data_IF_080606538929
#
_entry.id   IF_080606538929
#
_cell.length_a   1.000
_cell.length_b   1.000
_cell.length_c   1.000
_cell.angle_alpha   90.00
_cell.angle_beta   90.00
_cell.angle_gamma   90.00
#
_symmetry.space_group_name_H-M   'P 1'
#
loop_
_entity.id
_entity.type
_entity.pdbx_description
1 polymer ?
#
# COMPACT_ATOMS: atom_id res chain seq x y z
N UNK A 1 7.12 -17.56 -11.45
CA UNK A 1 8.28 -17.18 -10.86
C UNK A 1 7.06 -15.70 -9.69
N UNK A 2 6.84 -16.51 -8.59
CA UNK A 2 6.57 -15.12 -7.76
C UNK A 2 7.02 -14.12 -7.08
N UNK A 3 6.97 -12.81 -7.38
CA UNK A 3 7.66 -11.30 -7.44
C UNK A 3 8.15 -11.40 -5.44
N UNK A 4 9.06 -11.31 -5.39
CA UNK A 4 9.38 -11.69 -3.76
C UNK A 4 8.42 -10.29 -2.83
N UNK A 5 9.11 -9.09 -3.55
CA UNK A 5 7.80 -7.74 -3.37
C UNK A 5 6.27 -7.82 -3.57
N UNK A 6 5.66 -8.93 -4.22
CA UNK A 6 4.41 -9.02 -4.37
C UNK A 6 3.92 -10.08 -2.91
N UNK A 7 4.83 -11.08 -2.40
CA UNK A 7 4.73 -11.56 -1.45
C UNK A 7 4.43 -10.70 -0.32
N UNK A 8 5.30 -9.83 -0.03
CA UNK A 8 5.85 -8.75 1.07
C UNK A 8 4.45 -7.66 1.37
N UNK A 9 3.82 -7.51 0.12
CA UNK A 9 2.60 -6.70 0.02
C UNK A 9 1.51 -7.39 0.35
N UNK A 10 0.63 -9.02 -0.36
CA UNK A 10 -0.11 -9.84 0.18
C UNK A 10 0.11 -9.97 2.13
N UNK A 11 1.26 -10.26 2.63
CA UNK A 11 1.50 -10.37 3.66
C UNK A 11 0.90 -9.08 4.95
N UNK A 12 1.45 -7.93 4.34
CA UNK A 12 1.18 -6.91 4.72
C UNK A 12 -0.42 -6.36 4.69
N UNK A 13 -1.16 -6.51 3.80
CA UNK A 13 -2.55 -6.57 3.43
C UNK A 13 -3.07 -7.81 4.33
N UNK A 14 -2.82 -9.08 4.22
CA UNK A 14 -3.52 -10.18 5.26
C UNK A 14 -3.00 -9.88 6.86
N UNK A 15 -2.09 -9.24 6.98
CA UNK A 15 -1.61 -8.65 8.29
C UNK A 15 -2.93 -7.33 9.13
N UNK A 16 -3.00 -6.57 8.09
CA UNK A 16 -4.27 -5.23 8.09
C UNK A 16 -5.48 -6.37 8.45
N UNK A 17 -5.91 -7.03 7.52
CA UNK A 17 -7.07 -7.67 7.51
C UNK A 17 -7.28 -8.81 8.96
N UNK A 18 -6.38 -9.38 9.11
CA UNK A 18 -6.35 -10.39 10.77
C UNK A 18 -6.12 -9.40 11.78
N UNK A 19 -6.03 -8.09 11.65
CA UNK A 19 -5.74 -7.02 13.59
C UNK A 19 -6.57 -6.35 13.48
N UNK A 20 -7.71 -6.09 12.04
CA UNK A 20 -8.62 -5.07 12.15
C UNK A 20 -10.14 -5.36 13.01
N UNK A 21 -10.24 -4.55 13.62
CA UNK A 21 -11.51 -4.10 14.21
C UNK A 21 -12.83 -4.01 13.32
N UNK A 22 -12.59 -3.12 12.20
CA UNK A 22 -13.15 -2.50 11.54
C UNK A 22 -13.88 -3.52 10.36
N UNK A 23 -15.28 -3.94 10.42
CA UNK A 23 -15.95 -4.90 9.32
C UNK A 23 -15.42 -4.60 8.44
N UNK A 24 -15.36 -2.84 7.31
CA UNK A 24 -15.18 -3.17 6.49
C UNK A 24 -14.01 -3.30 6.04
N UNK A 25 -12.86 -3.12 6.91
CA UNK A 25 -11.42 -4.37 6.42
C UNK A 25 -11.37 -5.57 7.08
N UNK A 26 -12.02 -5.98 7.99
CA UNK A 26 -11.90 -7.84 8.22
C UNK A 26 -13.17 -7.97 7.44
N UNK A 27 -14.18 -7.92 6.93
CA UNK A 27 -14.91 -8.65 6.40
C UNK A 27 -15.29 -8.47 4.84
N UNK A 28 -15.33 -6.95 4.70
CA UNK A 28 -15.32 -6.61 3.08
C UNK A 28 -13.88 -6.48 2.45
N UNK A 29 -13.15 -6.21 3.32
CA UNK A 29 -11.72 -5.92 2.65
C UNK A 29 -11.54 -5.13 1.60
N UNK A 30 -11.82 -4.01 1.85
CA UNK A 30 -11.37 -2.66 1.97
C UNK A 30 -10.54 -2.17 2.44
N UNK A 31 -9.30 -1.99 2.53
CA UNK A 31 -7.79 -1.48 2.39
C UNK A 31 -7.22 -1.91 1.41
N UNK A 32 -5.97 -1.41 1.02
CA UNK A 32 -4.80 -1.74 -0.08
C UNK A 32 -3.36 -1.87 0.91
N UNK A 33 -2.38 -2.91 0.75
CA UNK A 33 -1.03 -2.24 0.67
C UNK A 33 -0.23 -2.57 -0.80
N UNK A 34 1.14 -1.84 -0.42
CA UNK A 34 1.60 -1.29 -1.47
C UNK A 34 3.08 -1.01 -1.13
N UNK A 35 3.99 -1.48 -2.10
CA UNK A 35 5.39 -1.04 -1.47
C UNK A 35 5.94 0.22 -2.85
N UNK A 36 6.22 1.46 -2.29
CA UNK A 36 6.12 2.30 -3.36
C UNK A 36 7.92 2.81 -3.33
N UNK A 37 8.35 2.90 -4.37
CA UNK A 37 9.66 3.46 -4.37
C UNK A 37 9.94 5.03 -4.20
N UNK A 38 10.85 5.43 -3.68
CA UNK A 38 11.45 6.85 -3.62
C UNK A 38 10.95 8.10 -4.72
N UNK A 39 10.98 7.36 -5.58
CA UNK A 39 10.21 8.38 -6.81
C UNK A 39 8.53 8.78 -6.93
N UNK A 40 7.74 7.65 -5.62
CA UNK A 40 7.07 7.42 -5.44
C UNK A 40 5.37 6.72 -6.77
N UNK A 41 6.83 5.85 -7.74
CA UNK A 41 6.20 4.78 -7.94
C UNK A 41 5.80 3.86 -7.28
N UNK A 42 4.78 3.04 -7.36
CA UNK A 42 4.59 1.78 -7.22
C UNK A 42 5.20 0.28 -7.36
N UNK A 43 6.21 -0.36 -6.84
CA UNK A 43 6.92 -1.06 -7.38
C UNK A 43 6.09 -2.69 -6.82
N UNK A 44 4.97 -2.88 -5.51
CA UNK A 44 4.43 -3.86 -5.81
C UNK A 44 3.12 -3.68 -4.69
N UNK A 45 2.48 -4.43 -5.05
CA UNK A 45 0.82 -4.08 -4.38
C UNK A 45 0.20 -5.57 -4.28
N UNK A 46 -0.98 -5.37 -3.08
CA UNK A 46 -1.34 -6.83 -2.96
C UNK A 46 -2.66 -6.83 -4.08
N UNK A 47 -2.97 -8.46 -4.12
CA UNK A 47 -4.39 -8.41 -5.38
C UNK A 47 -5.57 -8.62 -4.61
N UNK A 48 -5.17 -8.06 -2.99
CA UNK A 48 -6.65 -8.18 -2.58
C UNK A 48 -6.37 -7.31 -2.08
N UNK A 49 -7.98 -6.08 -2.73
CA UNK A 49 -7.69 -5.12 -2.11
C UNK A 49 -9.15 -4.45 -2.88
N UNK A 50 -9.25 -3.38 -2.65
CA UNK A 50 -10.61 -2.04 -3.43
C UNK A 50 -9.44 -1.86 -4.71
N UNK A 51 -10.40 -2.07 -5.78
CA UNK A 51 -9.96 -1.36 -7.20
C UNK A 51 -9.32 -0.50 -7.30
N UNK A 52 -10.28 0.99 -6.61
CA UNK A 52 -10.31 2.44 -6.35
C UNK A 52 -8.52 2.74 -6.48
N UNK A 53 -7.88 1.94 -5.28
CA UNK A 53 -6.92 2.56 -4.70
C UNK A 53 -5.75 2.41 -5.83
N UNK A 54 -6.06 1.82 -6.73
CA UNK A 54 -5.00 1.21 -7.71
C UNK A 54 -4.84 2.57 -8.53
N UNK A 55 -6.14 3.39 -8.90
CA UNK A 55 -5.69 4.53 -9.54
C UNK A 55 -5.24 5.96 -8.77
N UNK A 56 -4.93 6.31 -7.44
CA UNK A 56 -4.70 7.27 -7.36
C UNK A 56 -3.69 7.07 -6.28
N UNK A 57 -3.30 5.94 -5.79
CA UNK A 57 -2.01 5.97 -5.00
C UNK A 57 -0.31 6.53 -5.35
N UNK A 58 -0.53 6.24 -7.24
CA UNK A 58 0.97 7.23 -7.34
C UNK A 58 0.60 8.30 -7.27
N UNK A 59 -0.33 9.43 -7.66
CA UNK A 59 -0.70 10.38 -7.36
C UNK A 59 -0.73 11.04 -5.48
N UNK A 60 -1.29 10.42 -4.78
CA UNK A 60 -1.03 10.40 -3.44
C UNK A 60 0.28 10.78 -3.29
N UNK A 61 1.62 9.40 -3.24
CA UNK A 61 2.65 9.38 -3.09
C UNK A 61 3.58 10.54 -3.33
N UNK A 62 3.46 10.75 -4.46
CA UNK A 62 4.08 12.00 -5.27
C UNK A 62 3.77 14.03 -4.45
N UNK A 63 2.02 13.33 -4.00
CA UNK A 63 1.98 14.46 -3.50
C UNK A 63 2.66 14.57 -2.24
N UNK A 64 2.43 13.46 -1.70
CA UNK A 64 3.58 13.76 0.04
C UNK A 64 4.74 13.60 -0.24
N UNK A 65 5.47 13.32 -1.31
CA UNK A 65 6.67 13.13 -1.02
C UNK A 65 6.89 14.96 -1.41
N UNK A 66 6.31 15.82 -2.26
CA UNK A 66 6.60 17.07 -2.45
C UNK A 66 6.27 18.34 -1.29
N UNK A 67 5.56 17.40 -0.66
CA UNK A 67 5.07 18.41 0.79
C UNK A 67 6.08 17.76 2.10
N UNK A 68 6.58 16.55 1.50
CA UNK A 68 7.46 16.23 2.58
C UNK A 68 9.08 15.31 2.18
N UNK A 69 9.59 16.09 1.52
CA UNK A 69 10.76 15.83 0.90
C UNK A 69 11.50 14.42 1.59
N UNK A 70 12.11 13.35 0.93
CA UNK A 70 12.63 12.38 1.50
C UNK A 70 13.86 12.34 2.47
N UNK A 71 14.73 13.64 2.00
CA UNK A 71 15.85 14.37 2.22
C UNK A 71 15.50 14.38 3.62
N UNK A 72 14.36 14.62 4.26
CA UNK A 72 14.13 15.10 5.48
C UNK A 72 13.07 14.09 6.52
N UNK A 73 12.57 13.32 5.67
CA UNK A 73 12.30 12.23 6.18
C UNK A 73 13.09 11.50 7.43
N UNK A 74 12.85 10.94 8.62
CA UNK A 74 13.47 10.21 9.87
C UNK A 74 13.07 8.95 9.74
N UNK A 75 13.89 7.79 9.98
CA UNK A 75 12.94 6.46 10.16
C UNK A 75 12.28 6.24 10.99
#
# INVERSE_FOLDING_TARGET
>A
MRNRWKGIAEEMCAALVRTSYSTNIKDRRDCSAALALPTGEILAQAEVGTPLHLGIMPAVISSILREFPIEEMRP
#
